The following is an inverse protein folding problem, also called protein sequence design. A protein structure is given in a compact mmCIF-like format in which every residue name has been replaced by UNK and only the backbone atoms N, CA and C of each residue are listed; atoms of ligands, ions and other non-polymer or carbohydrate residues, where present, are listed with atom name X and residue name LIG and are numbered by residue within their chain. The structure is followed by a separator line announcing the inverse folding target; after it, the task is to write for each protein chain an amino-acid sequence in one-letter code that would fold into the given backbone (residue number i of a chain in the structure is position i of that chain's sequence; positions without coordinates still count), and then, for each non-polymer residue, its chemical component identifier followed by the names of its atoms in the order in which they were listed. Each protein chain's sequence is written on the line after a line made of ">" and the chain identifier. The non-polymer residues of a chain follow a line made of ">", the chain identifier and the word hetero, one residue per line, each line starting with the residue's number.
data_IF_790645804550
#
_entry.id   IF_790645804550
#
_cell.length_a   1.000
_cell.length_b   1.000
_cell.length_c   1.000
_cell.angle_alpha   90.00
_cell.angle_beta   90.00
_cell.angle_gamma   90.00
#
_symmetry.space_group_name_H-M   'P 1'
#
loop_
_entity.id
_entity.type
_entity.pdbx_description
1 polymer ?
#
# COMPACT_ATOMS: atom_id res chain seq x y z
N UNK A 1 -11.30 -3.12 7.30
CA UNK A 1 -12.57 -3.52 8.59
C UNK A 1 -11.60 -3.86 9.60
N UNK A 2 -11.96 -4.18 10.88
CA UNK A 2 -11.42 -4.00 12.09
C UNK A 2 -12.52 -4.55 13.00
N UNK A 3 -11.40 -6.22 13.80
CA UNK A 3 -12.22 -6.90 14.56
C UNK A 3 -11.02 -6.96 15.87
N UNK A 4 -11.77 -6.53 16.92
CA UNK A 4 -10.90 -6.97 18.27
C UNK A 4 -10.23 -5.61 18.71
N UNK A 5 -9.85 -6.22 20.09
CA UNK A 5 -9.26 -4.98 20.50
C UNK A 5 -7.94 -4.67 19.89
N UNK A 6 -7.16 -3.52 19.85
CA UNK A 6 -5.53 -3.34 19.54
C UNK A 6 -4.27 -4.09 18.77
N UNK A 7 -4.03 -4.83 20.23
CA UNK A 7 -2.79 -5.61 19.55
C UNK A 7 -2.88 -6.77 19.39
N UNK A 8 -4.53 -7.87 19.64
CA UNK A 8 -4.53 -8.82 19.17
C UNK A 8 -5.98 -8.89 18.42
N UNK A 9 -6.29 -7.55 17.82
CA UNK A 9 -7.29 -7.71 16.61
C UNK A 9 -6.47 -7.81 15.16
N UNK A 10 -7.75 -8.17 14.60
CA UNK A 10 -7.32 -8.45 13.08
C UNK A 10 -7.99 -7.39 11.92
N UNK A 11 -7.55 -6.96 11.28
CA UNK A 11 -8.01 -6.14 9.78
C UNK A 11 -7.60 -6.69 8.98
N UNK A 12 -8.89 -6.24 7.69
CA UNK A 12 -8.80 -6.84 6.25
C UNK A 12 -8.74 -5.55 5.72
N UNK A 13 -8.05 -4.83 4.53
CA UNK A 13 -8.57 -3.80 3.69
C UNK A 13 -8.84 -4.33 2.40
N UNK A 14 -9.53 -3.48 1.67
CA UNK A 14 -10.04 -4.22 0.47
C UNK A 14 -9.86 -2.33 -0.59
N UNK A 15 -9.45 -2.75 -1.78
CA UNK A 15 -9.34 -1.69 -2.96
C UNK A 15 -10.33 -1.10 -3.14
N UNK A 16 -10.95 -0.03 -3.36
CA UNK A 16 -12.30 0.23 -3.27
C UNK A 16 -13.07 -0.21 -5.20
N UNK A 17 -11.61 -0.12 -5.94
CA UNK A 17 -12.33 -1.37 -7.09
C UNK A 17 -12.24 -2.40 -7.33
N UNK A 18 -12.02 -2.93 -6.22
CA UNK A 18 -11.66 -4.49 -5.98
C UNK A 18 -11.02 -5.15 -6.60
N UNK A 19 -9.58 -4.24 -7.16
CA UNK A 19 -7.96 -4.92 -7.60
C UNK A 19 -7.69 -5.69 -6.55
N UNK A 20 -7.56 -5.21 -5.08
CA UNK A 20 -7.36 -6.10 -4.37
C UNK A 20 -7.31 -6.25 -2.77
N UNK A 21 -7.10 -6.73 -1.84
CA UNK A 21 -7.57 -7.18 -0.78
C UNK A 21 -6.64 -7.42 0.11
N UNK A 22 -6.75 -7.72 1.29
CA UNK A 22 -5.66 -7.96 2.20
C UNK A 22 -5.78 -7.69 3.80
N UNK A 23 -5.25 -8.87 4.90
CA UNK A 23 -5.26 -8.79 6.05
C UNK A 23 -4.26 -7.69 6.38
N UNK A 24 -4.44 -7.06 7.97
CA UNK A 24 -3.39 -6.54 8.38
C UNK A 24 -3.32 -6.90 9.88
N UNK A 25 -3.04 -6.64 10.99
CA UNK A 25 -2.93 -6.46 12.19
C UNK A 25 -1.63 -5.53 13.03
N UNK A 26 -1.98 -5.25 14.21
CA UNK A 26 -0.81 -4.74 15.01
C UNK A 26 0.72 -5.03 14.54
N UNK A 27 1.02 -6.26 14.68
CA UNK A 27 2.41 -6.80 14.68
C UNK A 27 2.88 -6.41 13.25
N UNK A 28 1.97 -6.78 12.11
CA UNK A 28 2.18 -6.46 10.00
C UNK A 28 3.06 -4.91 10.31
N UNK A 29 2.08 -3.87 11.20
CA UNK A 29 2.28 -2.67 11.29
C UNK A 29 3.53 -2.09 11.97
N UNK A 30 3.62 -2.68 13.05
CA UNK A 30 4.21 -2.06 14.26
C UNK A 30 5.54 -3.09 14.81
N UNK A 31 5.32 -4.10 14.68
CA UNK A 31 6.07 -5.19 15.20
C UNK A 31 7.07 -6.12 14.09
N UNK A 32 7.34 -5.50 12.80
CA UNK A 32 7.81 -6.11 11.76
C UNK A 32 7.50 -7.47 11.50
N UNK A 33 6.16 -8.29 11.80
CA UNK A 33 5.99 -9.28 11.65
C UNK A 33 5.89 -9.50 9.67
N UNK A 34 6.15 -10.61 9.14
CA UNK A 34 5.70 -10.60 7.75
C UNK A 34 4.35 -10.56 7.46
N UNK A 35 4.24 -9.68 6.52
CA UNK A 35 2.65 -9.30 6.28
C UNK A 35 2.41 -7.93 5.79
N UNK A 36 1.24 -7.22 5.29
CA UNK A 36 1.23 -5.79 5.09
C UNK A 36 1.21 -4.89 6.04
N UNK A 37 0.68 -3.67 5.57
CA UNK A 37 0.47 -2.51 6.04
C UNK A 37 0.00 -1.52 5.29
N UNK A 38 -1.14 -0.64 6.40
CA UNK A 38 -1.10 0.79 5.40
C UNK A 38 0.22 1.63 4.60
N UNK A 39 1.18 1.68 5.72
CA UNK A 39 2.67 2.22 4.94
C UNK A 39 3.42 1.61 3.38
N UNK A 40 3.24 0.38 3.85
CA UNK A 40 3.33 0.00 2.14
C UNK A 40 2.78 -0.17 1.57
N UNK A 41 1.18 0.02 1.46
CA UNK A 41 0.84 0.36 0.41
C UNK A 41 0.72 2.12 -0.04
N UNK A 42 0.67 2.89 0.77
CA UNK A 42 1.09 4.19 0.66
C UNK A 42 2.65 4.41 -0.26
N UNK A 43 3.23 3.68 0.04
CA UNK A 43 4.73 3.90 -0.50
C UNK A 43 4.44 2.88 -1.90
N UNK A 44 3.90 2.11 -2.07
CA UNK A 44 4.11 1.38 -3.69
C UNK A 44 3.50 2.25 -4.26
N UNK A 45 2.00 2.86 -3.99
CA UNK A 45 0.88 3.83 -4.68
C UNK A 45 1.99 5.08 -5.02
N UNK A 46 2.74 5.94 -4.39
CA UNK A 46 3.43 6.85 -4.44
C UNK A 46 4.76 6.52 -5.63
N UNK A 47 5.69 5.34 -5.59
CA UNK A 47 6.46 4.77 -6.41
C UNK A 47 6.02 4.74 -7.69
N UNK A 48 4.92 3.82 -7.65
CA UNK A 48 3.73 3.71 -8.86
C UNK A 48 3.41 5.41 -9.85
N UNK A 49 3.01 5.96 -8.98
CA UNK A 49 2.75 7.61 -9.74
C UNK A 49 4.18 7.99 -9.77
N UNK A 50 4.96 8.24 -8.99
CA UNK A 50 6.19 8.61 -9.50
C UNK A 50 6.92 8.42 -10.50
N UNK A 51 7.12 6.98 -11.08
CA UNK A 51 7.21 6.27 -12.16
C UNK A 51 6.86 6.70 -13.70
N UNK A 52 5.65 6.92 -12.80
CA UNK A 52 4.30 7.85 -14.37
C UNK A 52 4.78 8.82 -14.80
N UNK A 53 4.87 9.40 -13.81
CA UNK A 53 5.11 11.01 -14.10
C UNK A 53 6.67 11.29 -14.36
N UNK A 54 7.33 10.68 -13.98
CA UNK A 54 8.84 11.07 -14.63
C UNK A 54 8.38 10.47 -16.27
N UNK A 55 8.29 8.95 -16.45
CA UNK A 55 8.30 8.63 -17.66
C UNK A 55 6.80 9.30 -18.56
N UNK A 56 6.33 10.26 -17.99
CA UNK A 56 5.82 11.02 -18.66
C UNK A 56 6.39 12.71 -19.14
N UNK A 57 7.25 12.84 -17.99
CA UNK A 57 8.19 13.69 -18.38
C UNK A 57 9.65 13.39 -19.20
N UNK A 58 10.21 12.44 -19.46
CA UNK A 58 11.12 12.05 -20.26
C UNK A 58 10.57 12.47 -21.37
N UNK A 59 8.77 11.41 -21.67
CA UNK A 59 8.11 12.00 -23.02
C UNK A 59 8.25 12.91 -23.99
N UNK A 60 7.86 14.42 -22.79
CA UNK A 60 7.66 15.19 -23.52
C UNK A 60 8.79 16.01 -23.94
N UNK A 61 10.33 15.49 -23.24
CA UNK A 61 11.44 16.34 -23.49
C UNK A 61 12.10 15.27 -24.70
N UNK A 62 11.57 14.40 -25.43
CA UNK A 62 11.87 13.62 -26.73
C UNK A 62 12.72 11.97 -26.26
N UNK A 63 12.83 11.94 -24.35
CA UNK A 63 13.67 10.95 -24.15
C UNK A 63 13.42 9.18 -24.06
N UNK A 64 11.98 9.27 -24.45
CA UNK A 64 11.51 8.11 -24.74
C UNK A 64 11.20 7.48 -26.13
#
# INVERSE_FOLDING_TARGET
>A
TWTGGLKGGEGRFNAGSGAFEGPYTFATRFEGSEGTNPEELIAAAHAACFSMALSANLEREGNT
#
